data_IF_453036718095
#
_entry.id   IF_453036718095
#
_cell.length_a   1.000
_cell.length_b   1.000
_cell.length_c   1.000
_cell.angle_alpha   90.00
_cell.angle_beta   90.00
_cell.angle_gamma   90.00
#
_symmetry.space_group_name_H-M   'P 1'
#
loop_
_entity.id
_entity.type
_entity.pdbx_description
1 polymer ?
#
# COMPACT_ATOMS: atom_id res chain seq x y z
N UNK A 1 -20.58 40.03 13.74
CA UNK A 1 -22.00 39.49 13.38
C UNK A 1 -21.96 38.64 14.93
N UNK A 2 -22.54 39.57 16.00
CA UNK A 2 -22.55 39.07 17.52
C UNK A 2 -23.98 38.01 17.12
N UNK A 3 -23.98 36.70 18.62
CA UNK A 3 -24.79 35.90 19.00
C UNK A 3 -26.09 36.41 19.41
N UNK A 4 -27.17 35.94 19.23
CA UNK A 4 -28.56 36.47 19.93
C UNK A 4 -28.98 35.18 20.89
N UNK A 5 -28.24 35.67 22.10
CA UNK A 5 -28.86 35.00 23.31
C UNK A 5 -30.44 34.93 23.81
N UNK A 6 -31.48 33.95 23.53
CA UNK A 6 -32.96 34.00 24.10
C UNK A 6 -32.77 33.54 25.81
N UNK A 7 -32.65 34.57 26.40
CA UNK A 7 -33.17 35.02 27.89
C UNK A 7 -34.54 34.60 27.90
N UNK A 8 -35.09 33.25 28.87
CA UNK A 8 -36.07 33.27 29.85
C UNK A 8 -36.45 33.17 30.95
N UNK A 9 -35.89 34.21 31.57
CA UNK A 9 -36.55 34.18 32.87
C UNK A 9 -37.80 33.34 33.26
N UNK A 10 -37.87 33.15 34.97
CA UNK A 10 -39.21 32.58 35.02
C UNK A 10 -39.28 32.87 36.59
N UNK A 11 -39.19 33.95 36.80
CA UNK A 11 -39.92 34.58 38.53
C UNK A 11 -39.77 33.17 39.34
N UNK A 12 -39.02 33.74 40.27
CA UNK A 12 -39.63 33.08 41.67
C UNK A 12 -40.28 34.02 41.92
N UNK A 13 -41.59 33.04 41.99
CA UNK A 13 -43.05 34.12 43.29
C UNK A 13 -42.86 33.22 44.08
N UNK A 14 -42.39 33.22 45.30
CA UNK A 14 -42.21 33.38 46.60
C UNK A 14 -43.56 34.41 47.18
N UNK A 15 -44.44 33.33 47.54
CA UNK A 15 -45.77 33.58 48.25
C UNK A 15 -45.68 32.86 49.46
N UNK A 16 -45.35 33.56 50.63
CA UNK A 16 -45.16 33.26 52.11
C UNK A 16 -46.83 32.95 52.38
N UNK A 17 -47.56 31.61 52.72
CA UNK A 17 -48.27 31.31 53.89
C UNK A 17 -47.93 30.28 54.83
N UNK A 18 -46.90 30.80 55.67
CA UNK A 18 -46.65 29.62 57.26
C UNK A 18 -48.07 29.11 57.50
N UNK A 19 -47.76 27.87 57.11
CA UNK A 19 -48.78 27.15 57.96
C UNK A 19 -48.01 25.59 58.58
N UNK A 20 -48.27 25.50 59.97
CA UNK A 20 -47.20 24.78 60.42
C UNK A 20 -47.29 23.27 60.03
N UNK A 21 -46.18 22.58 59.05
CA UNK A 21 -46.08 21.77 58.68
C UNK A 21 -45.35 20.52 59.63
N UNK A 22 -45.92 19.44 60.28
CA UNK A 22 -46.40 18.79 60.93
C UNK A 22 -44.86 17.48 60.24
N UNK A 23 -43.90 17.10 61.03
CA UNK A 23 -43.36 16.20 60.97
C UNK A 23 -43.33 15.57 60.05
N UNK A 24 -44.74 14.70 59.52
CA UNK A 24 -44.67 13.97 58.96
C UNK A 24 -44.85 14.16 57.14
N UNK A 25 -45.24 15.67 56.97
CA UNK A 25 -44.87 16.20 55.52
C UNK A 25 -43.25 16.72 54.86
N UNK A 26 -43.00 16.56 56.18
CA UNK A 26 -41.17 16.59 55.50
C UNK A 26 -40.41 15.51 54.95
N UNK A 27 -40.89 13.91 55.35
CA UNK A 27 -40.50 13.21 54.84
C UNK A 27 -41.34 12.53 53.77
N UNK A 28 -42.90 13.13 53.37
CA UNK A 28 -43.05 12.82 52.19
C UNK A 28 -42.88 13.83 51.01
N UNK A 29 -41.92 14.85 51.37
CA UNK A 29 -41.99 16.09 49.94
C UNK A 29 -39.93 15.28 49.77
N UNK A 30 -39.36 15.11 51.01
CA UNK A 30 -37.81 14.02 50.93
C UNK A 30 -38.40 13.50 50.04
N UNK A 31 -39.30 12.17 50.27
CA UNK A 31 -39.57 10.96 49.51
C UNK A 31 -39.87 11.70 47.71
N UNK A 32 -40.50 12.49 47.67
CA UNK A 32 -41.10 13.32 46.68
C UNK A 32 -39.70 13.89 45.44
N UNK A 33 -39.22 14.26 45.98
CA UNK A 33 -37.94 15.30 45.58
C UNK A 33 -36.90 14.09 45.24
N UNK A 34 -36.58 13.15 45.83
CA UNK A 34 -35.60 12.06 46.14
C UNK A 34 -36.41 11.17 44.39
N UNK A 35 -37.72 10.92 44.65
CA UNK A 35 -38.21 10.09 43.18
C UNK A 35 -37.93 10.79 42.05
N UNK A 36 -38.58 12.23 42.33
CA UNK A 36 -38.11 13.26 40.73
C UNK A 36 -36.79 13.56 40.62
N UNK A 37 -35.62 13.65 41.56
CA UNK A 37 -34.59 13.45 40.75
C UNK A 37 -33.68 12.06 40.55
N UNK A 38 -34.56 11.10 40.95
CA UNK A 38 -33.95 9.43 40.37
C UNK A 38 -34.82 9.42 38.65
N UNK A 39 -36.12 10.22 38.65
CA UNK A 39 -36.53 10.17 36.99
C UNK A 39 -35.45 10.77 36.39
N UNK A 40 -35.41 11.91 36.95
CA UNK A 40 -34.86 13.23 36.16
C UNK A 40 -32.72 12.73 35.79
N UNK A 41 -32.15 11.88 36.63
CA UNK A 41 -31.04 11.27 36.37
C UNK A 41 -31.50 9.76 35.75
N UNK A 42 -32.31 9.28 35.50
CA UNK A 42 -32.80 8.15 34.81
C UNK A 42 -32.79 8.65 32.80
N UNK A 43 -33.43 9.57 32.43
CA UNK A 43 -33.56 10.31 31.70
C UNK A 43 -32.17 10.69 30.96
N UNK A 44 -31.81 11.13 31.70
CA UNK A 44 -30.27 11.53 31.38
C UNK A 44 -29.24 10.93 31.16
N UNK A 45 -29.40 9.66 31.62
CA UNK A 45 -28.81 8.24 31.69
C UNK A 45 -28.77 7.52 29.69
N UNK A 46 -30.16 7.54 29.65
CA UNK A 46 -31.25 6.95 28.81
C UNK A 46 -31.11 8.05 27.92
N UNK A 47 -30.92 9.47 27.81
CA UNK A 47 -30.68 10.11 26.54
C UNK A 47 -28.82 10.41 26.22
N UNK A 48 -27.93 10.17 26.92
CA UNK A 48 -26.32 10.30 27.01
C UNK A 48 -25.81 8.75 26.19
N UNK A 49 -26.82 7.49 26.71
CA UNK A 49 -26.75 6.28 26.12
C UNK A 49 -27.27 6.42 24.88
N UNK A 50 -28.35 6.77 23.90
CA UNK A 50 -28.71 7.28 22.61
C UNK A 50 -28.04 7.63 21.80
N UNK A 51 -27.27 8.98 22.97
CA UNK A 51 -26.13 9.76 22.15
C UNK A 51 -24.89 8.96 21.45
N UNK A 52 -24.48 8.21 22.80
CA UNK A 52 -23.46 7.02 22.57
C UNK A 52 -23.87 6.02 21.56
N UNK A 53 -24.90 5.41 21.24
CA UNK A 53 -25.17 4.37 20.01
C UNK A 53 -25.34 5.17 18.79
N UNK A 54 -26.00 6.42 18.73
CA UNK A 54 -25.66 6.92 17.55
C UNK A 54 -24.83 7.68 16.93
N UNK A 55 -23.54 8.12 17.95
CA UNK A 55 -22.13 8.13 17.67
C UNK A 55 -21.33 7.11 17.18
N UNK A 56 -21.52 5.63 17.65
CA UNK A 56 -21.32 4.40 17.47
C UNK A 56 -21.36 3.93 15.80
N UNK A 57 -22.55 4.21 15.86
CA UNK A 57 -23.50 3.93 14.10
C UNK A 57 -23.20 5.04 13.52
N UNK A 58 -22.73 5.95 13.41
CA UNK A 58 -21.97 6.62 12.72
C UNK A 58 -20.24 6.34 12.18
N UNK A 59 -19.85 5.10 12.85
CA UNK A 59 -18.33 4.85 12.72
C UNK A 59 -18.58 3.10 12.16
N UNK A 60 -19.37 3.13 11.13
CA UNK A 60 -19.58 2.14 10.24
C UNK A 60 -18.63 2.50 8.59
N UNK A 61 -17.34 3.01 8.94
CA UNK A 61 -16.60 3.08 8.31
C UNK A 61 -16.18 1.61 7.44
N UNK A 62 -17.20 0.45 6.54
CA UNK A 62 -17.22 -0.40 6.09
C UNK A 62 -15.10 -0.36 5.59
N UNK A 63 -14.23 -0.84 6.41
CA UNK A 63 -12.78 -0.71 5.87
C UNK A 63 -12.58 -1.42 4.59
N UNK A 64 -12.44 -0.31 3.51
CA UNK A 64 -11.94 -0.50 1.99
C UNK A 64 -10.96 -0.89 1.95
N UNK A 65 -11.40 -2.55 1.29
CA UNK A 65 -9.80 -3.17 1.25
C UNK A 65 -9.73 -3.47 -0.42
N UNK A 66 -9.22 -2.67 -0.69
CA UNK A 66 -8.43 -2.16 -2.31
C UNK A 66 -8.28 -3.51 -3.17
N UNK A 67 -7.49 -4.53 -2.25
CA UNK A 67 -6.81 -5.85 -2.60
C UNK A 67 -7.83 -7.38 -2.84
N UNK A 68 -9.11 -6.12 -2.71
CA UNK A 68 -10.53 -7.17 -2.99
C UNK A 68 -11.20 -6.92 -4.49
N UNK A 69 -10.56 -6.15 -4.60
CA UNK A 69 -11.41 -5.75 -5.93
C UNK A 69 -11.32 -6.30 -6.81
N UNK A 70 -12.08 -6.77 -8.05
CA UNK A 70 -12.04 -6.98 -8.77
C UNK A 70 -10.91 -6.77 -10.22
N UNK A 71 -10.74 -8.15 -11.20
CA UNK A 71 -9.61 -7.62 -12.13
C UNK A 71 -8.16 -7.56 -11.51
N UNK A 72 -7.37 -7.53 -12.78
CA UNK A 72 -5.72 -7.05 -12.50
C UNK A 72 -5.47 -5.68 -12.03
N UNK A 73 -5.84 -5.25 -10.87
CA UNK A 73 -5.14 -4.07 -10.53
C UNK A 73 -3.85 -3.38 -10.56
N UNK A 74 -3.42 -4.51 -10.05
CA UNK A 74 -1.91 -4.19 -9.95
C UNK A 74 -1.08 -3.61 -11.70
N UNK A 75 -1.90 -4.21 -12.62
CA UNK A 75 -1.79 -4.10 -14.19
C UNK A 75 -1.51 -2.65 -14.52
N UNK A 76 -3.20 -2.24 -14.19
CA UNK A 76 -3.42 -0.94 -14.31
C UNK A 76 -2.82 -0.04 -13.76
N UNK A 77 -2.67 -0.08 -12.36
CA UNK A 77 -1.41 0.92 -11.60
C UNK A 77 -0.57 1.11 -12.09
N UNK A 78 0.03 -0.28 -12.52
CA UNK A 78 1.83 0.01 -13.39
C UNK A 78 1.74 1.11 -14.46
N UNK A 79 0.62 0.35 -15.63
CA UNK A 79 0.41 1.44 -16.52
C UNK A 79 0.13 3.00 -16.37
N UNK A 80 -0.15 3.15 -14.73
CA UNK A 80 -0.42 4.39 -14.51
C UNK A 80 -1.75 4.96 -15.06
N UNK A 81 -2.47 3.69 -14.86
CA UNK A 81 -4.34 4.12 -15.78
C UNK A 81 -5.14 4.99 -14.26
N UNK A 82 -5.80 5.55 -14.78
CA UNK A 82 -6.70 6.31 -13.62
C UNK A 82 -7.90 5.47 -13.00
N UNK A 83 -8.38 5.28 -11.90
CA UNK A 83 -9.27 4.47 -11.65
C UNK A 83 -10.63 5.22 -11.68
N UNK A 84 -11.89 4.63 -12.17
CA UNK A 84 -13.08 5.16 -12.49
C UNK A 84 -13.86 4.80 -11.53
N UNK A 85 -14.65 5.53 -10.74
CA UNK A 85 -15.76 4.55 -9.63
C UNK A 85 -17.19 5.37 -10.24
N UNK A 86 -17.71 4.41 -10.04
CA UNK A 86 -19.50 4.84 -9.94
C UNK A 86 -20.19 5.57 -9.52
N UNK A 87 -19.94 5.36 -8.17
CA UNK A 87 -20.16 6.42 -6.98
C UNK A 87 -19.01 6.85 -6.25
N UNK A 88 -19.08 8.18 -5.44
CA UNK A 88 -17.78 8.86 -4.55
C UNK A 88 -17.30 7.52 -3.65
N UNK A 89 -18.44 6.74 -3.19
CA UNK A 89 -18.08 6.01 -1.80
C UNK A 89 -17.91 4.63 -2.57
N UNK A 90 -17.45 4.28 -3.84
CA UNK A 90 -17.40 2.92 -4.07
C UNK A 90 -15.76 2.61 -3.74
N UNK A 91 -15.45 1.52 -3.26
CA UNK A 91 -14.46 0.73 -2.73
C UNK A 91 -13.78 0.32 -3.60
N UNK A 92 -14.19 -0.24 -4.80
CA UNK A 92 -13.52 -0.41 -5.79
C UNK A 92 -13.61 0.01 -7.22
N UNK A 93 -12.71 0.49 -7.93
CA UNK A 93 -13.37 1.28 -9.39
C UNK A 93 -13.98 -0.05 -10.15
N UNK A 94 -14.90 0.18 -10.93
CA UNK A 94 -15.82 -0.41 -12.05
C UNK A 94 -15.08 -0.06 -13.17
N UNK A 95 -14.35 0.43 -13.66
CA UNK A 95 -13.27 0.65 -14.82
C UNK A 95 -12.06 1.34 -14.75
N UNK A 96 -11.23 1.36 -15.68
CA UNK A 96 -9.80 1.92 -15.36
C UNK A 96 -9.70 2.79 -16.62
N UNK A 97 -9.59 4.21 -16.72
CA UNK A 97 -9.15 4.87 -17.71
C UNK A 97 -7.51 5.05 -18.13
N UNK A 98 -7.05 3.82 -19.07
CA UNK A 98 -6.22 4.06 -19.63
C UNK A 98 -5.56 4.85 -21.14
N UNK A 99 -6.16 5.94 -21.43
CA UNK A 99 -6.06 6.66 -22.57
C UNK A 99 -5.11 7.31 -23.11
N UNK A 100 -4.28 7.69 -21.95
CA UNK A 100 -2.62 8.07 -22.27
C UNK A 100 -1.70 7.15 -22.43
N UNK A 101 -2.01 5.56 -22.13
CA UNK A 101 -1.28 4.72 -22.59
C UNK A 101 -1.72 4.06 -23.86
N UNK A 102 -2.71 4.53 -24.43
CA UNK A 102 -3.02 4.03 -25.74
C UNK A 102 -2.37 5.26 -26.69
N UNK A 103 -2.65 6.45 -26.67
CA UNK A 103 -2.07 7.67 -27.31
C UNK A 103 -0.43 7.56 -27.32
N UNK A 104 -0.05 6.45 -26.49
CA UNK A 104 1.48 6.52 -26.69
C UNK A 104 2.41 6.51 -28.47
N UNK A 105 3.27 6.84 -28.76
CA UNK A 105 4.12 7.14 -29.91
C UNK A 105 4.33 5.73 -29.81
N UNK A 106 4.32 4.88 -30.98
CA UNK A 106 5.16 4.04 -31.86
C UNK A 106 6.80 4.38 -31.54
N UNK A 107 7.00 5.52 -31.75
CA UNK A 107 8.32 5.61 -31.68
C UNK A 107 9.08 6.35 -30.62
N UNK A 108 8.69 5.84 -29.45
CA UNK A 108 9.23 6.10 -28.40
C UNK A 108 9.18 4.94 -27.05
N UNK A 109 10.17 4.29 -26.45
CA UNK A 109 10.16 3.83 -25.06
C UNK A 109 9.43 4.22 -24.01
N UNK A 110 8.77 3.79 -23.01
CA UNK A 110 8.41 4.02 -21.85
C UNK A 110 8.65 3.36 -20.68
N UNK A 111 9.02 3.84 -19.47
CA UNK A 111 9.54 3.03 -18.11
C UNK A 111 9.09 4.19 -17.16
N UNK A 112 8.01 3.58 -15.83
CA UNK A 112 7.59 4.39 -14.96
C UNK A 112 6.79 5.73 -15.26
N UNK A 113 6.24 6.09 -16.43
CA UNK A 113 5.90 6.73 -16.72
C UNK A 113 6.38 8.48 -17.49
N UNK A 114 8.08 7.98 -17.75
CA UNK A 114 8.86 8.43 -18.49
C UNK A 114 8.89 7.94 -19.90
N UNK A 115 9.15 9.05 -20.83
CA UNK A 115 8.72 8.61 -22.31
C UNK A 115 10.55 9.10 -22.39
N UNK A 116 10.93 8.19 -23.33
CA UNK A 116 12.40 8.12 -24.26
C UNK A 116 12.44 8.05 -25.88
N UNK A 117 13.38 8.67 -26.22
CA UNK A 117 13.26 8.88 -27.85
C UNK A 117 14.22 7.39 -28.45
N UNK A 118 14.38 7.22 -29.13
CA UNK A 118 15.33 5.85 -29.99
C UNK A 118 16.34 6.73 -29.91
N UNK A 119 17.58 5.73 -29.20
CA UNK A 119 18.96 5.98 -29.16
C UNK A 119 19.36 6.23 -27.17
N UNK A 120 17.87 6.85 -27.20
CA UNK A 120 18.09 7.16 -25.07
C UNK A 120 18.49 5.95 -24.69
N UNK A 121 19.17 6.30 -24.11
CA UNK A 121 19.64 5.16 -22.45
C UNK A 121 18.46 5.39 -21.43
N UNK A 122 18.69 4.03 -20.73
CA UNK A 122 17.43 3.86 -19.85
C UNK A 122 18.53 5.14 -18.55
N UNK A 123 17.40 5.73 -17.80
CA UNK A 123 17.87 6.62 -16.59
C UNK A 123 17.65 5.82 -15.46
N UNK A 124 18.68 6.38 -14.35
CA UNK A 124 19.21 5.32 -13.68
C UNK A 124 18.15 5.37 -12.03
N UNK A 125 17.21 6.19 -12.45
CA UNK A 125 15.87 6.41 -10.88
C UNK A 125 15.07 5.41 -11.59
N UNK A 126 14.81 4.85 -13.23
CA UNK A 126 13.86 3.95 -14.00
C UNK A 126 15.07 2.62 -13.91
N UNK A 127 15.64 2.86 -13.57
CA UNK A 127 16.55 1.32 -13.68
C UNK A 127 16.69 0.57 -12.86
N UNK A 128 16.65 -1.06 -12.78
CA UNK A 128 16.79 -2.25 -11.49
C UNK A 128 18.43 -2.20 -11.56
N UNK A 129 18.70 -2.82 -10.73
CA UNK A 129 19.95 -3.69 -10.70
C UNK A 129 20.23 -4.63 -12.11
N UNK A 130 19.29 -5.08 -12.45
CA UNK A 130 19.69 -6.26 -13.73
C UNK A 130 19.46 -5.41 -15.13
N UNK A 131 18.98 -4.29 -15.27
CA UNK A 131 18.39 -3.30 -16.17
C UNK A 131 20.20 -2.66 -16.74
N UNK A 132 20.73 -3.77 -17.39
CA UNK A 132 22.11 -3.17 -17.66
C UNK A 132 22.13 -2.86 -19.10
N UNK A 133 22.91 -1.55 -19.12
CA UNK A 133 22.91 -0.58 -20.94
C UNK A 133 21.44 -1.03 -21.58
N UNK A 134 20.54 -1.01 -21.06
CA UNK A 134 19.11 -0.58 -21.79
C UNK A 134 19.35 0.64 -22.63
N UNK A 135 18.53 0.12 -23.93
CA UNK A 135 18.60 1.27 -24.75
C UNK A 135 17.53 1.36 -25.36
N UNK A 136 16.36 2.27 -25.57
CA UNK A 136 15.51 2.81 -26.55
C UNK A 136 15.71 2.19 -28.14
N UNK A 137 15.16 1.19 -28.84
CA UNK A 137 15.36 1.07 -29.78
C UNK A 137 14.55 0.19 -30.69
N UNK A 138 14.26 0.85 -31.69
CA UNK A 138 13.51 0.45 -32.68
C UNK A 138 13.33 -1.34 -33.39
N UNK A 139 12.67 -1.91 -33.05
CA UNK A 139 12.18 -3.03 -33.05
C UNK A 139 11.26 -3.66 -33.24
N UNK A 140 10.95 -4.30 -34.58
CA UNK A 140 9.19 -4.82 -34.65
C UNK A 140 8.44 -4.15 -34.84
N UNK A 141 8.90 -2.68 -35.83
CA UNK A 141 7.70 -1.75 -35.79
C UNK A 141 7.85 -1.02 -34.83
N UNK A 142 7.65 -1.01 -34.08
CA UNK A 142 7.70 -0.26 -32.60
C UNK A 142 8.89 -0.25 -31.96
N UNK A 143 9.12 1.34 -31.06
CA UNK A 143 10.43 1.64 -29.95
C UNK A 143 9.83 0.51 -28.91
N UNK A 144 11.10 -0.26 -28.57
CA UNK A 144 10.78 -0.35 -27.24
C UNK A 144 12.72 -0.68 -26.33
N UNK A 145 12.97 -1.03 -24.97
CA UNK A 145 13.93 -1.00 -24.08
C UNK A 145 14.52 -2.79 -24.84
N UNK A 146 16.19 -2.38 -24.90
CA UNK A 146 16.85 -3.66 -25.72
C UNK A 146 17.59 -3.42 -24.33
N UNK A 147 18.15 -4.58 -23.52
CA UNK A 147 19.27 -4.43 -22.18
C UNK A 147 20.04 -6.02 -22.67
N UNK A 148 21.79 -5.45 -21.92
CA UNK A 148 22.03 -6.55 -22.35
C UNK A 148 21.82 -7.45 -21.14
N UNK A 149 21.92 -9.08 -22.44
CA UNK A 149 21.37 -10.09 -21.32
C UNK A 149 22.16 -10.28 -19.97
N UNK A 150 22.37 -10.37 -18.92
CA UNK A 150 23.13 -10.89 -17.74
C UNK A 150 22.84 -12.16 -17.46
N UNK A 151 24.01 -13.07 -17.72
CA UNK A 151 24.14 -14.31 -17.33
C UNK A 151 24.53 -14.02 -15.89
N UNK A 152 24.00 -14.44 -14.92
CA UNK A 152 24.65 -14.48 -13.74
C UNK A 152 25.21 -16.25 -13.62
N UNK A 153 26.23 -16.03 -13.27
CA UNK A 153 26.13 -17.63 -12.99
C UNK A 153 25.89 -18.29 -12.26
N UNK A 154 24.42 -19.35 -12.70
CA UNK A 154 24.01 -19.77 -11.11
C UNK A 154 25.29 -21.50 -10.56
N UNK A 155 26.00 -20.57 -9.72
CA UNK A 155 26.89 -21.97 -8.87
C UNK A 155 25.39 -22.75 -8.22
N UNK A 156 25.18 -23.58 -8.83
CA UNK A 156 25.25 -24.63 -7.49
C UNK A 156 25.75 -24.75 -6.47
N UNK A 157 26.05 -24.00 -5.68
CA UNK A 157 26.09 -24.26 -4.23
C UNK A 157 25.75 -25.59 -3.71
N UNK A 158 26.88 -26.98 -4.01
CA UNK A 158 26.09 -28.03 -3.21
C UNK A 158 27.00 -28.26 -1.85
N UNK A 159 28.00 -27.39 -1.98
CA UNK A 159 28.77 -27.35 -0.56
C UNK A 159 27.94 -26.36 0.45
N UNK A 160 27.51 -27.62 1.72
CA UNK A 160 26.66 -26.13 2.66
C UNK A 160 27.52 -25.49 3.19
N UNK A 161 28.83 -25.74 3.23
CA UNK A 161 29.64 -24.51 4.15
C UNK A 161 29.91 -23.51 3.23
N UNK A 162 29.37 -23.23 1.89
CA UNK A 162 29.57 -22.31 0.81
C UNK A 162 28.27 -21.42 0.77
N UNK A 163 28.48 -20.06 0.34
CA UNK A 163 27.10 -19.54 0.19
C UNK A 163 27.41 -18.42 -1.08
N UNK A 164 26.27 -17.83 -1.63
CA UNK A 164 26.25 -17.10 -2.62
C UNK A 164 26.40 -15.25 -1.89
N UNK A 165 27.28 -14.28 -1.76
CA UNK A 165 26.80 -13.05 -1.40
C UNK A 165 26.01 -12.75 -1.82
N UNK A 166 25.23 -11.38 -1.56
CA UNK A 166 24.33 -10.85 -2.63
C UNK A 166 24.47 -9.14 -1.95
N UNK A 167 24.18 -8.50 -2.64
CA UNK A 167 23.91 -6.70 -2.87
C UNK A 167 23.02 -6.73 -2.69
N UNK A 168 21.97 -5.51 -2.29
CA UNK A 168 20.87 -5.24 -2.86
C UNK A 168 20.90 -3.93 -3.74
N UNK A 169 21.91 -3.80 -4.62
CA UNK A 169 22.22 -2.83 -5.60
C UNK A 169 22.36 -3.73 -6.76
N UNK A 170 22.84 -4.86 -6.58
CA UNK A 170 24.02 -5.84 -7.91
C UNK A 170 22.63 -6.38 -8.20
N UNK A 171 22.47 -7.18 -9.56
CA UNK A 171 21.58 -8.01 -10.19
C UNK A 171 21.83 -9.94 -9.81
N UNK A 172 23.42 -9.68 -9.80
CA UNK A 172 24.16 -11.09 -9.85
C UNK A 172 24.56 -11.40 -8.19
N UNK A 173 24.20 -12.70 -7.98
CA UNK A 173 24.87 -12.74 -6.45
C UNK A 173 26.75 -12.95 -6.77
N UNK A 174 27.73 -12.49 -5.95
CA UNK A 174 29.17 -12.58 -6.34
C UNK A 174 29.72 -14.14 -6.01
N UNK A 175 30.97 -14.61 -6.00
CA UNK A 175 31.40 -15.40 -6.12
C UNK A 175 31.13 -16.18 -4.79
N UNK A 176 31.08 -17.52 -4.93
CA UNK A 176 30.76 -18.00 -3.70
C UNK A 176 31.49 -18.31 -2.60
N UNK A 177 31.55 -18.09 -1.39
CA UNK A 177 32.46 -17.94 -0.29
C UNK A 177 32.14 -19.16 0.76
N UNK A 178 33.37 -19.35 0.69
CA UNK A 178 33.30 -21.05 1.26
C UNK A 178 33.71 -20.86 2.67
N UNK A 179 33.14 -21.49 3.88
CA UNK A 179 33.49 -20.88 5.16
C UNK A 179 33.57 -22.17 5.75
N UNK A 180 35.46 -22.37 6.56
CA UNK A 180 35.70 -23.62 7.21
C UNK A 180 34.37 -23.80 8.63
N UNK A 181 33.78 -22.73 9.21
CA UNK A 181 32.73 -22.87 9.93
C UNK A 181 31.52 -22.53 9.59
N UNK A 182 30.52 -22.93 9.28
CA UNK A 182 29.03 -22.31 8.99
C UNK A 182 28.80 -21.17 9.30
N UNK A 183 29.13 -21.54 11.09
CA UNK A 183 28.49 -20.14 11.94
C UNK A 183 29.37 -18.60 11.36
N UNK A 184 30.44 -18.96 11.17
CA UNK A 184 31.15 -17.96 10.80
C UNK A 184 30.35 -16.79 10.06
N UNK A 185 29.54 -17.43 9.20
CA UNK A 185 28.77 -16.34 7.85
C UNK A 185 28.26 -15.09 8.97
N UNK A 186 28.40 -14.13 8.22
CA UNK A 186 28.34 -12.53 8.84
C UNK A 186 26.33 -12.44 9.10
N UNK A 187 26.23 -11.74 10.13
CA UNK A 187 24.95 -11.93 10.62
C UNK A 187 24.70 -10.51 11.07
N UNK A 188 23.46 -10.13 10.00
CA UNK A 188 22.59 -8.76 10.58
C UNK A 188 21.03 -9.29 11.66
N UNK A 189 21.41 -8.31 12.82
CA UNK A 189 20.40 -8.25 13.38
C UNK A 189 19.07 -6.96 13.47
N UNK A 190 18.17 -7.72 13.14
CA UNK A 190 17.50 -6.19 12.05
C UNK A 190 15.82 -6.82 12.85
N UNK A 191 15.36 -5.94 13.35
CA UNK A 191 13.60 -6.05 13.96
C UNK A 191 13.37 -7.36 14.89
N UNK A 192 14.65 -7.72 15.65
CA UNK A 192 14.66 -8.49 16.41
C UNK A 192 14.50 -10.37 15.37
N UNK A 193 14.99 -10.30 14.32
CA UNK A 193 15.57 -11.29 13.76
C UNK A 193 17.16 -11.50 13.58
N UNK A 194 17.46 -12.53 12.70
CA UNK A 194 18.96 -12.84 13.01
C UNK A 194 18.90 -13.05 11.09
N UNK A 195 19.59 -12.21 10.19
CA UNK A 195 19.90 -12.55 8.85
C UNK A 195 21.65 -13.05 8.68
N UNK A 196 20.99 -14.02 7.44
CA UNK A 196 23.18 -14.33 7.09
C UNK A 196 22.83 -13.84 6.05
N UNK A 197 24.45 -13.43 5.65
CA UNK A 197 24.53 -12.43 4.68
C UNK A 197 24.60 -13.36 3.27
N UNK A 198 23.21 -12.28 2.49
CA UNK A 198 23.11 -12.67 1.21
C UNK A 198 21.27 -12.78 1.21
N UNK A 199 21.04 -12.76 2.40
CA UNK A 199 19.53 -13.03 3.03
C UNK A 199 18.99 -11.81 2.78
N UNK A 200 17.62 -11.89 2.23
CA UNK A 200 16.81 -10.40 2.10
C UNK A 200 16.02 -10.23 3.35
N UNK A 201 15.58 -9.11 3.52
CA UNK A 201 14.49 -8.33 4.08
C UNK A 201 14.12 -7.75 4.31
N UNK A 202 13.20 -7.00 5.11
CA UNK A 202 12.21 -5.60 4.40
C UNK A 202 12.44 -4.92 6.09
N UNK A 203 12.75 -4.23 6.53
CA UNK A 203 12.62 -3.43 7.38
C UNK A 203 11.25 -2.77 8.06
N UNK A 204 10.75 -3.05 9.65
CA UNK A 204 9.45 -2.73 9.70
C UNK A 204 9.41 -1.22 9.56
N UNK A 205 10.57 -0.55 9.60
CA UNK A 205 10.80 0.94 10.33
C UNK A 205 10.36 1.70 8.80
N UNK A 206 10.87 0.64 7.87
CA UNK A 206 10.82 1.06 6.14
C UNK A 206 10.43 0.30 5.87
N UNK A 207 9.22 0.32 5.31
CA UNK A 207 8.61 -1.31 4.60
C UNK A 207 8.67 -0.95 3.33
N UNK A 208 8.61 0.00 2.72
CA UNK A 208 9.23 0.14 1.04
C UNK A 208 10.97 -0.02 0.98
N UNK A 209 11.76 -0.55 1.63
CA UNK A 209 12.80 -0.68 1.68
C UNK A 209 13.31 -2.06 0.97
N UNK A 210 13.93 -2.41 0.12
CA UNK A 210 14.25 -4.18 0.20
C UNK A 210 15.89 -4.07 0.47
N UNK A 211 16.07 -5.15 1.41
CA UNK A 211 17.30 -5.04 1.98
C UNK A 211 17.90 -6.37 1.77
N UNK A 212 19.13 -6.73 1.98
CA UNK A 212 20.02 -7.82 2.29
C UNK A 212 21.18 -7.56 2.96
N UNK A 213 20.91 -8.55 3.81
CA UNK A 213 22.45 -8.55 4.94
C UNK A 213 23.90 -9.13 4.58
N UNK A 214 24.46 -8.25 4.74
CA UNK A 214 26.03 -8.21 4.28
C UNK A 214 26.62 -8.06 5.18
N UNK A 215 27.97 -8.21 4.97
CA UNK A 215 29.29 -7.77 5.65
C UNK A 215 29.19 -6.39 5.86
N UNK A 216 29.42 -5.92 7.64
CA UNK A 216 29.79 -4.83 7.74
C UNK A 216 28.54 -3.79 8.03
N UNK A 217 27.00 -4.68 7.64
CA UNK A 217 25.62 -3.63 8.12
C UNK A 217 25.83 -3.51 9.53
N UNK A 218 25.43 -2.20 9.90
CA UNK A 218 25.47 -1.43 11.20
C UNK A 218 24.17 -1.20 11.82
N UNK A 219 23.04 -1.58 11.14
CA UNK A 219 21.68 -1.18 11.40
C UNK A 219 21.37 -0.05 10.82
N UNK A 220 21.77 0.74 9.89
CA UNK A 220 21.42 1.16 8.68
C UNK A 220 21.06 1.05 7.20
N UNK A 221 19.48 1.50 6.85
CA UNK A 221 18.79 1.10 5.63
C UNK A 221 19.62 1.68 4.45
N UNK A 222 20.35 1.71 4.29
CA UNK A 222 21.45 2.40 3.51
C UNK A 222 22.12 1.74 2.12
N UNK A 223 22.38 2.09 0.90
CA UNK A 223 23.05 1.62 0.23
C UNK A 223 24.74 1.13 0.65
N UNK A 224 25.16 -0.26 0.58
CA UNK A 224 24.49 -1.12 -0.92
C UNK A 224 23.96 -1.73 0.02
N UNK A 225 23.29 -2.06 1.57
CA UNK A 225 22.88 -3.33 2.15
C UNK A 225 21.36 -2.99 1.66
N UNK A 226 20.44 -1.88 1.09
CA UNK A 226 19.13 -1.34 1.24
C UNK A 226 18.99 -0.60 -0.65
N UNK A 227 17.62 -0.87 -1.33
CA UNK A 227 17.37 0.05 -1.92
C UNK A 227 15.90 -0.12 -1.98
N UNK A 228 15.54 1.28 -2.26
CA UNK A 228 13.67 1.44 -2.88
C UNK A 228 13.88 0.66 -4.16
N UNK A 229 12.69 -0.32 -4.54
CA UNK A 229 12.28 -1.02 -5.43
C UNK A 229 11.78 0.29 -6.20
N UNK A 230 11.69 -0.13 -7.69
CA UNK A 230 10.39 0.91 -8.53
C UNK A 230 9.28 0.06 -7.55
N UNK A 231 8.38 1.78 -8.00
CA UNK A 231 7.08 1.59 -7.31
C UNK A 231 6.29 0.31 -7.97
N UNK A 232 6.42 -0.02 -9.09
CA UNK A 232 5.54 -1.36 -9.68
C UNK A 232 7.58 -2.44 -9.95
N UNK A 233 7.17 -3.63 -9.51
CA UNK A 233 7.70 -4.41 -10.24
C UNK A 233 7.61 -5.00 -11.37
N UNK A 234 6.28 -5.18 -11.53
CA UNK A 234 6.01 -5.87 -12.67
C UNK A 234 6.56 -4.76 -14.44
N UNK A 235 6.49 -3.46 -14.10
CA UNK A 235 7.00 -2.91 -15.17
C UNK A 235 6.46 -3.17 -16.85
N UNK A 236 5.07 -3.17 -16.60
CA UNK A 236 4.58 -4.13 -18.19
C UNK A 236 5.05 -2.89 -19.66
N UNK A 237 5.20 -1.45 -19.31
CA UNK A 237 5.38 -0.97 -20.32
C UNK A 237 6.79 -1.12 -20.82
N UNK A 238 7.87 -1.15 -19.78
CA UNK A 238 9.36 -1.83 -20.09
C UNK A 238 9.18 -2.71 -20.99
N UNK A 239 8.89 -3.90 -20.42
CA UNK A 239 8.49 -5.33 -20.59
C UNK A 239 7.97 -6.08 -21.95
N UNK A 240 7.17 -5.11 -22.02
CA UNK A 240 5.52 -5.57 -22.48
C UNK A 240 5.15 -4.73 -23.32
N UNK A 241 6.16 -3.72 -24.46
CA UNK A 241 5.44 -2.77 -25.17
C UNK A 241 4.76 -3.21 -26.01
N UNK A 242 4.72 -4.47 -26.79
CA UNK A 242 3.97 -5.15 -27.84
C UNK A 242 2.63 -5.14 -27.38
N UNK A 243 2.70 -6.03 -26.08
CA UNK A 243 1.11 -6.76 -25.33
C UNK A 243 0.44 -5.41 -25.29
N UNK A 244 0.50 -4.61 -24.56
CA UNK A 244 0.06 -2.97 -24.15
C UNK A 244 -0.24 -2.86 -25.22
N UNK A 245 0.61 -2.67 -26.85
CA UNK A 245 -0.17 -1.83 -27.80
C UNK A 245 -0.87 -2.69 -28.41
N UNK A 246 -1.31 -4.22 -28.66
CA UNK A 246 -2.28 -4.57 -28.87
C UNK A 246 -3.57 -5.23 -28.12
N UNK A 247 -3.50 -4.52 -27.51
CA UNK A 247 -4.55 -4.54 -26.16
C UNK A 247 -4.51 -6.06 -25.79
N UNK A 248 -3.34 -7.19 -25.67
CA UNK A 248 -3.25 -7.85 -25.20
C UNK A 248 -3.46 -7.88 -23.43
N UNK A 249 -4.65 -9.38 -23.18
CA UNK A 249 -4.78 -9.27 -21.77
C UNK A 249 -3.92 -9.90 -21.17
N UNK A 250 -3.34 -9.63 -19.92
CA UNK A 250 -2.46 -10.04 -19.00
C UNK A 250 -2.87 -11.52 -18.31
N UNK A 251 -2.28 -12.48 -18.32
CA UNK A 251 -3.13 -13.69 -18.12
C UNK A 251 -2.02 -14.36 -16.35
N UNK A 252 -2.25 -14.89 -15.71
CA UNK A 252 -1.86 -14.97 -14.19
C UNK A 252 -2.46 -16.87 -14.14
N UNK A 253 -1.52 -16.91 -12.93
CA UNK A 253 -1.73 -18.98 -12.52
C UNK A 253 -2.71 -18.68 -11.81
N UNK A 254 -3.47 -19.54 -11.37
CA UNK A 254 -4.25 -19.89 -10.68
C UNK A 254 -3.98 -19.43 -8.91
N UNK A 255 -2.73 -19.31 -8.30
CA UNK A 255 -2.25 -19.28 -7.36
C UNK A 255 -1.80 -17.84 -7.08
N UNK A 256 -1.82 -16.73 -8.36
CA UNK A 256 -1.75 -15.26 -8.39
C UNK A 256 -2.78 -14.62 -8.54
N UNK A 257 -2.62 -13.78 -7.31
CA UNK A 257 -3.43 -12.52 -7.15
C UNK A 257 -3.64 -11.31 -8.71
N UNK A 258 -3.98 -11.27 -9.25
CA UNK A 258 -4.10 -10.27 -10.09
C UNK A 258 -4.32 -8.84 -9.53
N UNK A 259 -4.19 -8.96 -8.40
CA UNK A 259 -4.52 -7.42 -7.41
C UNK A 259 -2.89 -6.91 -7.13
N UNK A 260 -2.36 -7.93 -6.93
CA UNK A 260 -1.45 -7.83 -6.53
C UNK A 260 0.54 -8.23 -7.10
N UNK A 261 0.28 -9.50 -7.90
CA UNK A 261 1.27 -9.79 -8.51
C UNK A 261 1.12 -9.22 -9.83
N UNK A 262 2.03 -10.03 -10.58
CA UNK A 262 2.55 -9.80 -11.70
C UNK A 262 2.19 -10.89 -12.68
N UNK A 263 1.61 -10.38 -14.28
CA UNK A 263 1.34 -11.54 -15.01
C UNK A 263 2.46 -12.15 -15.43
N UNK A 264 2.16 -13.55 -15.80
CA UNK A 264 3.22 -14.31 -16.72
C UNK A 264 3.33 -14.03 -17.81
N UNK A 265 2.13 -13.73 -18.17
CA UNK A 265 2.29 -13.30 -20.00
C UNK A 265 0.95 -12.90 -20.25
N UNK A 266 0.64 -12.56 -21.74
CA UNK A 266 0.08 -12.07 -22.43
C UNK A 266 -1.11 -13.04 -23.38
N UNK A 267 -2.26 -12.67 -23.37
CA UNK A 267 -3.13 -13.23 -24.76
C UNK A 267 -3.85 -12.28 -25.48
N UNK A 268 -2.83 -12.05 -26.63
CA UNK A 268 -3.77 -10.95 -27.57
C UNK A 268 -4.73 -11.78 -28.49
N UNK A 269 -5.74 -11.23 -29.01
CA UNK A 269 -6.69 -11.94 -30.00
C UNK A 269 -5.70 -11.93 -31.22
N UNK A 270 -6.13 -13.62 -31.92
CA UNK A 270 -5.35 -13.64 -33.15
C UNK A 270 -5.64 -12.60 -33.99
N UNK A 271 -4.33 -11.94 -34.84
CA UNK A 271 -3.93 -10.58 -35.47
C UNK A 271 -5.71 -11.52 -36.72
N UNK A 272 -5.94 -9.71 -36.73
CA UNK A 272 -6.68 -9.38 -37.83
C UNK A 272 -5.88 -9.29 -39.12
N UNK A 273 -5.51 -10.17 -39.82
CA UNK A 273 -4.80 -10.16 -41.32
C UNK A 273 -4.99 -9.02 -42.17
#
# INVERSE_FOLDING_TARGET
MHSTIYTFDVHLIYFEYYAPMTQQNHLKWLVLYKLLRAMGQINIIFGVFFLSLTLASISANRFCDKTKCPGPTSYYKDLGCEPVYKNPNDCCPYKYNCDKVKSRSPNKCYANGHEYNIGEMLREEDSNPCDVQCRCLRLGGRAKFMCAVIDCPFFHVADPNCYLPRKANECCPGQPICLRNPEDRPKCFVDGKIYRDGEEFIPKSEPHKKCICGPGYKGENIAPFCRVPLASSCRYEFRHADDIANNCTPTYYHRQSPQSDCSVGFRCRKYSS
#
